data_IF_579068126627
#
_entry.id   IF_579068126627
#
_cell.length_a   1.000
_cell.length_b   1.000
_cell.length_c   1.000
_cell.angle_alpha   90.00
_cell.angle_beta   90.00
_cell.angle_gamma   90.00
#
_symmetry.space_group_name_H-M   'P 1'
#
loop_
_entity.id
_entity.type
_entity.pdbx_description
1 polymer ?
#
# COMPACT_ATOMS: atom_id res chain seq x y z
N UNK A 1 0.06 18.17 1.95
CA UNK A 1 0.87 17.51 2.54
C UNK A 1 0.58 16.23 3.22
N UNK A 2 -1.16 15.60 3.36
CA UNK A 2 -1.47 14.65 4.00
C UNK A 2 -1.15 13.37 3.14
N UNK A 3 -1.46 13.09 2.35
CA UNK A 3 -1.29 12.02 1.29
C UNK A 3 0.31 11.87 1.19
N UNK A 4 1.08 12.76 1.23
CA UNK A 4 2.76 12.68 1.21
C UNK A 4 3.12 11.83 2.07
N UNK A 5 2.63 12.30 3.72
CA UNK A 5 3.00 11.78 4.93
C UNK A 5 2.44 11.18 5.27
N UNK A 6 0.93 10.60 4.60
CA UNK A 6 0.63 9.03 4.86
C UNK A 6 0.77 7.95 4.28
N UNK A 7 1.56 8.24 2.98
CA UNK A 7 2.11 7.30 2.10
C UNK A 7 3.39 7.21 2.51
N UNK A 8 4.55 7.97 2.86
CA UNK A 8 5.84 7.92 3.85
C UNK A 8 5.68 7.00 4.52
N UNK A 9 4.67 6.92 5.59
CA UNK A 9 4.57 6.21 6.82
C UNK A 9 4.09 4.88 6.34
N UNK A 10 3.51 4.27 5.14
CA UNK A 10 3.02 2.99 4.49
C UNK A 10 3.87 2.82 3.73
N UNK A 11 5.08 3.39 2.99
CA UNK A 11 5.95 2.77 2.63
C UNK A 11 7.36 2.52 3.52
N UNK A 12 7.68 3.31 4.75
CA UNK A 12 8.54 3.01 5.73
C UNK A 12 7.78 1.89 6.41
N UNK A 13 6.90 1.61 6.94
CA UNK A 13 6.07 0.43 7.21
C UNK A 13 6.04 -0.83 6.06
N UNK A 14 5.78 -0.63 5.37
CA UNK A 14 5.76 -2.29 4.09
C UNK A 14 7.68 -2.26 4.02
N UNK A 15 8.10 -1.17 4.18
CA UNK A 15 9.68 -1.33 3.44
C UNK A 15 10.52 -2.55 4.77
N UNK A 16 10.19 -1.90 6.11
CA UNK A 16 10.40 -2.84 7.38
C UNK A 16 9.74 -3.87 7.71
N UNK A 17 8.19 -3.94 6.99
CA UNK A 17 7.68 -5.70 7.09
C UNK A 17 8.11 -6.57 6.29
N UNK A 18 9.58 -5.93 4.75
CA UNK A 18 10.02 -6.56 4.30
C UNK A 18 10.98 -6.94 4.38
N UNK A 19 11.80 -6.49 5.65
CA UNK A 19 13.57 -6.85 6.24
C UNK A 19 13.49 -8.07 6.55
N UNK A 20 14.85 -8.48 5.91
CA UNK A 20 14.88 -9.63 6.75
C UNK A 20 14.54 -10.26 8.29
N UNK A 21 15.17 -9.39 8.79
CA UNK A 21 14.39 -9.52 10.50
C UNK A 21 13.61 -9.70 10.68
N UNK A 22 12.38 -8.66 10.38
CA UNK A 22 10.95 -9.20 10.56
C UNK A 22 10.03 -9.65 9.93
N UNK A 23 10.90 -10.43 8.96
CA UNK A 23 10.41 -11.71 7.84
C UNK A 23 11.28 -13.42 8.68
N UNK A 24 12.09 -13.04 9.08
CA UNK A 24 12.32 -14.15 9.65
C UNK A 24 12.15 -14.18 11.58
N UNK A 25 11.70 -13.18 11.67
CA UNK A 25 11.17 -13.28 12.94
C UNK A 25 9.23 -13.87 13.25
N UNK A 26 8.88 -13.60 12.16
CA UNK A 26 7.37 -14.63 11.33
C UNK A 26 7.45 -15.62 11.09
N UNK A 27 9.02 -16.52 11.55
CA UNK A 27 8.62 -18.22 11.59
C UNK A 27 8.06 -18.72 9.99
N UNK A 28 6.68 -19.43 9.92
CA UNK A 28 6.09 -20.41 9.07
C UNK A 28 5.37 -19.11 8.39
N UNK A 29 4.93 -17.95 9.49
CA UNK A 29 3.99 -16.84 8.60
C UNK A 29 4.36 -15.86 7.68
N UNK A 30 6.27 -15.86 7.40
CA UNK A 30 6.53 -15.55 6.45
C UNK A 30 6.27 -14.82 5.25
N UNK A 31 5.58 -15.87 4.19
CA UNK A 31 4.82 -15.99 2.93
C UNK A 31 3.38 -14.43 3.57
N UNK A 32 2.98 -14.48 4.57
CA UNK A 32 2.10 -13.68 4.77
C UNK A 32 2.53 -12.32 5.40
N UNK A 33 3.57 -12.23 6.16
CA UNK A 33 4.15 -10.94 6.45
C UNK A 33 5.16 -10.56 5.40
N UNK A 34 5.21 -11.52 3.97
CA UNK A 34 5.87 -10.96 2.83
C UNK A 34 5.07 -9.82 2.34
N UNK A 35 3.54 -10.77 1.99
CA UNK A 35 2.19 -10.20 1.25
C UNK A 35 1.82 -9.01 1.44
N UNK A 36 1.78 -8.77 3.04
CA UNK A 36 1.31 -7.63 3.91
C UNK A 36 2.12 -6.56 3.38
N UNK A 37 3.78 -6.73 3.80
CA UNK A 37 4.11 -5.76 3.58
C UNK A 37 5.02 -5.26 2.45
N UNK A 38 4.53 -5.94 1.09
CA UNK A 38 4.10 -5.42 0.12
C UNK A 38 3.42 -5.16 -0.23
N UNK A 39 1.78 -5.64 0.40
CA UNK A 39 0.63 -4.70 -0.44
C UNK A 39 1.11 -3.28 0.56
N UNK A 40 1.48 -2.94 1.99
CA UNK A 40 1.53 -1.63 2.33
C UNK A 40 2.74 -1.14 1.83
N UNK A 41 3.76 -1.56 0.75
CA UNK A 41 5.21 -0.49 0.07
C UNK A 41 4.07 -0.02 -0.88
N UNK A 42 3.31 -1.38 -1.96
CA UNK A 42 2.28 -0.49 -2.79
C UNK A 42 1.76 0.58 -2.58
N UNK A 43 0.62 0.26 -1.53
CA UNK A 43 -0.06 1.50 -0.77
C UNK A 43 0.77 2.79 -0.33
N UNK A 44 1.92 2.69 -0.05
CA UNK A 44 2.91 3.83 0.54
C UNK A 44 3.36 4.72 -1.16
N UNK A 45 3.73 3.56 -1.90
CA UNK A 45 4.05 4.69 -3.12
C UNK A 45 3.02 5.42 -4.02
N UNK A 46 1.90 4.42 -3.85
CA UNK A 46 0.46 4.62 -4.57
C UNK A 46 -0.09 5.71 -3.98
N UNK A 47 -0.04 6.22 -2.67
CA UNK A 47 -0.64 7.32 -1.91
C UNK A 47 0.40 8.56 -2.09
N UNK A 48 1.81 8.64 -2.14
CA UNK A 48 2.19 9.45 -2.63
C UNK A 48 2.67 10.08 -4.14
N UNK A 49 2.64 8.84 -4.58
CA UNK A 49 2.10 9.45 -6.20
C UNK A 49 0.80 9.98 -6.17
N UNK A 50 -0.12 9.35 -5.60
CA UNK A 50 -1.58 10.50 -6.13
C UNK A 50 -1.45 11.77 -5.17
N UNK A 51 -0.82 12.08 -4.33
CA UNK A 51 -0.31 13.01 -3.00
C UNK A 51 0.73 13.95 -4.21
N UNK A 52 1.53 13.62 -5.06
CA UNK A 52 2.33 14.46 -6.27
C UNK A 52 1.55 15.02 -7.48
N UNK A 53 0.47 14.12 -8.09
CA UNK A 53 -0.72 14.10 -8.69
C UNK A 53 -1.39 15.42 -8.19
N UNK A 54 -1.95 15.64 -7.22
CA UNK A 54 -2.80 16.83 -6.68
C UNK A 54 -2.70 17.81 -6.34
N UNK A 55 -0.71 17.82 -6.59
CA UNK A 55 0.40 19.48 -6.12
C UNK A 55 0.30 19.64 -7.68
N UNK A 56 0.52 18.95 -8.41
CA UNK A 56 1.10 18.62 -9.91
C UNK A 56 -0.68 19.60 -11.13
N UNK A 57 -2.02 18.91 -10.61
CA UNK A 57 -2.87 18.72 -11.20
C UNK A 57 -4.34 19.22 -10.85
N UNK A 58 -4.11 20.22 -9.90
CA UNK A 58 -5.39 20.08 -8.54
C UNK A 58 -6.71 20.28 -9.57
N UNK A 59 -6.39 20.78 -10.50
CA UNK A 59 -8.02 20.67 -11.50
C UNK A 59 -8.41 19.31 -11.57
N UNK A 60 -7.57 18.64 -11.65
CA UNK A 60 -8.67 17.03 -12.15
C UNK A 60 -8.27 16.59 -10.91
N UNK A 61 -8.36 16.97 -9.79
CA UNK A 61 -8.23 16.42 -8.22
C UNK A 61 -9.88 15.38 -8.04
N UNK A 62 -10.97 15.53 -8.74
CA UNK A 62 -12.02 14.27 -8.94
C UNK A 62 -11.81 13.51 -9.31
N UNK A 63 -10.90 13.52 -10.66
CA UNK A 63 -10.60 12.30 -11.27
C UNK A 63 -9.59 11.47 -10.79
N UNK A 64 -8.29 12.19 -10.08
CA UNK A 64 -7.54 11.72 -9.25
C UNK A 64 -8.31 10.92 -8.12
N UNK A 65 -9.18 11.59 -7.53
CA UNK A 65 -9.36 10.55 -6.40
C UNK A 65 -10.50 9.50 -6.71
N UNK A 66 -11.14 9.34 -7.83
CA UNK A 66 -11.94 8.90 -8.67
C UNK A 66 -11.12 7.20 -8.98
N UNK A 67 -9.57 7.73 -9.57
CA UNK A 67 -8.75 6.34 -9.27
C UNK A 67 -8.36 5.90 -8.37
N UNK A 68 -7.54 6.78 -7.09
CA UNK A 68 -7.18 6.17 -6.33
C UNK A 68 -8.17 5.79 -5.48
N UNK A 69 -9.29 5.92 -5.31
CA UNK A 69 -10.22 4.62 -4.66
C UNK A 69 -10.44 3.60 -5.69
N UNK A 70 -10.53 3.56 -7.28
CA UNK A 70 -10.64 2.20 -7.63
C UNK A 70 -9.64 1.44 -7.38
N UNK A 71 -8.68 1.69 -7.87
CA UNK A 71 -6.98 1.05 -7.24
C UNK A 71 -6.87 0.31 -5.63
N UNK A 72 -7.24 1.52 -4.44
CA UNK A 72 -7.60 0.96 -3.43
C UNK A 72 -8.59 -0.04 -3.56
N UNK A 73 -9.84 -0.10 -4.26
CA UNK A 73 -11.03 -1.07 -3.80
C UNK A 73 -10.37 -2.17 -4.85
N UNK A 74 -9.20 -2.36 -5.89
CA UNK A 74 -8.27 -3.62 -6.48
C UNK A 74 -7.65 -4.33 -5.69
N UNK A 75 -7.07 -3.08 -4.86
CA UNK A 75 -6.19 -3.99 -3.86
C UNK A 75 -6.73 -4.26 -2.72
N UNK A 76 -7.81 -3.61 -2.29
CA UNK A 76 -8.55 -4.95 -1.21
C UNK A 76 -8.91 -5.73 -1.79
N UNK A 77 -10.22 -5.58 -2.80
CA UNK A 77 -10.18 -7.24 -3.33
C UNK A 77 -9.25 -8.48 -3.36
N UNK A 78 -8.49 -7.70 -4.30
CA UNK A 78 -6.68 -9.01 -4.22
C UNK A 78 -6.75 -9.16 -2.82
N UNK A 79 -6.62 -8.62 -1.94
CA UNK A 79 -6.12 -8.44 -0.49
C UNK A 79 -6.99 -9.78 0.10
N UNK A 80 -8.53 -9.66 -0.07
CA UNK A 80 -9.49 -10.52 0.58
C UNK A 80 -9.38 -11.80 0.43
N UNK A 81 -9.50 -11.74 -1.60
CA UNK A 81 -9.07 -13.01 -2.07
C UNK A 81 -8.27 -13.85 -1.86
N UNK A 82 -7.17 -13.24 -1.67
CA UNK A 82 -5.47 -13.76 -0.76
C UNK A 82 -5.99 -14.39 0.31
N UNK A 83 -6.76 -13.31 1.17
CA UNK A 83 -6.57 -13.84 2.49
C UNK A 83 -7.71 -15.29 2.55
N UNK A 84 -8.89 -15.08 1.71
CA UNK A 84 -10.02 -16.78 1.68
C UNK A 84 -9.14 -18.13 0.75
N UNK A 85 -8.10 -17.96 -0.04
CA UNK A 85 -7.63 -18.61 -0.31
C UNK A 85 -6.57 -19.47 0.67
N UNK A 86 -6.44 -19.02 1.58
CA UNK A 86 -5.49 -19.62 2.80
C UNK A 86 -6.52 -20.05 3.87
N UNK A 87 -8.12 -19.74 4.07
CA UNK A 87 -8.55 -20.63 4.71
C UNK A 87 -8.73 -21.82 4.18
#
# INVERSE_FOLDING_TARGET
>A
MLFIGAGAAFTVTGAYMLSKKYLASLGDKKRLGKAAGSASLALGVLTIATGIMFFIAPDAAAYIVVIYLALLFVLACGAMIAAKIKK
#
